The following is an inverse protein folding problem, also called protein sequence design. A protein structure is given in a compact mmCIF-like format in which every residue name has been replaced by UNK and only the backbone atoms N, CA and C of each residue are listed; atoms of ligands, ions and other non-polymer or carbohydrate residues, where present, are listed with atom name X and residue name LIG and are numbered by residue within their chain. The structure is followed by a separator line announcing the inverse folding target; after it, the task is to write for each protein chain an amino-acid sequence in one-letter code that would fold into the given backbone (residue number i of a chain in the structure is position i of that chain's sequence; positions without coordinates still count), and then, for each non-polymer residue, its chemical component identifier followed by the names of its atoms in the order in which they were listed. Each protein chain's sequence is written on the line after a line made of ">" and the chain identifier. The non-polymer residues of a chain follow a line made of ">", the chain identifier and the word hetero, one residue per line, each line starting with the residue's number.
data_IF_904951124073
#
_entry.id   IF_904951124073
#
_cell.length_a   1.000
_cell.length_b   1.000
_cell.length_c   1.000
_cell.angle_alpha   90.00
_cell.angle_beta   90.00
_cell.angle_gamma   90.00
#
_symmetry.space_group_name_H-M   'P 1'
#
loop_
_entity.id
_entity.type
_entity.pdbx_description
1 polymer ?
#
# COMPACT_ATOMS: atom_id res chain seq x y z
N UNK A 1 34.40 -25.22 -10.18
CA UNK A 1 34.01 -24.75 -9.36
C UNK A 1 32.65 -23.39 -9.54
N UNK A 2 32.83 -23.10 -10.57
CA UNK A 2 31.45 -22.25 -11.11
C UNK A 2 30.16 -22.82 -10.61
N UNK A 3 29.96 -24.13 -11.57
CA UNK A 3 28.46 -24.62 -11.43
C UNK A 3 28.43 -25.26 -10.20
N UNK A 4 28.88 -25.18 -9.07
CA UNK A 4 28.58 -25.24 -7.70
C UNK A 4 28.22 -24.21 -7.14
N UNK A 5 28.64 -22.84 -7.67
CA UNK A 5 28.13 -21.30 -7.01
C UNK A 5 26.67 -20.99 -7.14
N UNK A 6 26.56 -21.43 -8.49
CA UNK A 6 25.21 -21.11 -9.14
C UNK A 6 23.64 -22.18 -9.17
N UNK A 7 24.69 -23.07 -8.38
CA UNK A 7 23.39 -24.34 -8.09
C UNK A 7 23.26 -24.21 -6.52
N UNK A 8 24.17 -23.53 -5.87
CA UNK A 8 23.51 -22.75 -4.43
C UNK A 8 22.95 -21.39 -4.48
N UNK A 9 23.03 -21.05 -5.59
CA UNK A 9 22.07 -19.32 -5.76
C UNK A 9 20.82 -19.94 -6.03
N UNK A 10 20.65 -20.49 -7.20
CA UNK A 10 19.26 -20.90 -7.24
C UNK A 10 18.38 -22.01 -6.18
N UNK A 11 19.48 -22.91 -5.09
CA UNK A 11 18.97 -23.21 -4.32
C UNK A 11 18.14 -22.44 -3.59
N UNK A 12 18.71 -21.38 -3.08
CA UNK A 12 18.05 -19.82 -2.43
C UNK A 12 16.93 -19.34 -3.10
N UNK A 13 16.19 -19.59 -4.25
CA UNK A 13 14.96 -18.43 -5.10
C UNK A 13 13.99 -19.31 -4.93
N UNK A 14 12.76 -19.00 -4.35
CA UNK A 14 11.75 -19.07 -4.47
C UNK A 14 10.89 -18.38 -5.14
N UNK A 15 9.35 -18.56 -6.12
CA UNK A 15 8.31 -17.90 -6.71
C UNK A 15 6.59 -17.92 -5.88
N UNK A 16 6.30 -17.55 -6.36
CA UNK A 16 4.85 -17.83 -5.99
C UNK A 16 4.00 -16.74 -6.61
N UNK A 17 3.55 -17.03 -7.66
CA UNK A 17 2.65 -16.20 -9.24
C UNK A 17 1.13 -16.70 -8.44
N UNK A 18 0.16 -15.82 -8.07
CA UNK A 18 -1.23 -15.44 -7.82
C UNK A 18 -2.10 -14.68 -8.98
N UNK A 19 -2.64 -15.37 -10.02
CA UNK A 19 -3.23 -14.71 -11.15
C UNK A 19 -4.96 -15.11 -10.50
N UNK A 20 -5.69 -14.19 -10.54
CA UNK A 20 -7.38 -13.92 -10.04
C UNK A 20 -7.43 -13.23 -11.32
N UNK A 21 -9.00 -13.81 -11.65
CA UNK A 21 -9.67 -13.02 -12.73
C UNK A 21 -11.38 -13.28 -12.53
N UNK A 22 -11.99 -12.44 -12.60
CA UNK A 22 -13.21 -12.38 -12.20
C UNK A 22 -14.05 -11.20 -12.80
N UNK A 23 -14.65 -11.83 -14.11
CA UNK A 23 -15.36 -11.27 -15.46
C UNK A 23 -17.07 -10.56 -15.08
N UNK A 24 -18.11 -10.14 -15.35
CA UNK A 24 -19.19 -10.17 -15.10
C UNK A 24 -19.60 -9.79 -16.95
N UNK A 25 -20.59 -10.96 -17.21
CA UNK A 25 -21.00 -10.20 -18.64
C UNK A 25 -22.25 -10.14 -19.02
N UNK A 26 -23.03 -9.47 -19.84
CA UNK A 26 -24.49 -9.83 -20.40
C UNK A 26 -24.53 -11.48 -20.72
N UNK A 27 -25.56 -11.98 -20.16
CA UNK A 27 -26.14 -13.35 -20.45
C UNK A 27 -25.89 -14.09 -21.66
N UNK A 28 -25.59 -13.05 -22.85
CA UNK A 28 -25.09 -14.04 -24.35
C UNK A 28 -24.03 -14.02 -24.52
N UNK A 29 -22.93 -13.85 -23.25
CA UNK A 29 -21.53 -14.24 -23.66
C UNK A 29 -20.88 -15.35 -22.79
N UNK A 30 -22.14 -16.51 -22.15
CA UNK A 30 -21.23 -17.55 -21.50
C UNK A 30 -20.52 -18.60 -22.44
N UNK A 31 -20.30 -18.59 -23.55
CA UNK A 31 -20.40 -19.37 -24.60
C UNK A 31 -18.50 -19.07 -24.25
N UNK A 32 -17.92 -17.95 -24.27
CA UNK A 32 -16.55 -17.47 -24.56
C UNK A 32 -15.40 -17.11 -23.05
N UNK A 33 -16.45 -17.69 -22.29
CA UNK A 33 -15.45 -18.28 -21.04
C UNK A 33 -14.41 -18.48 -20.34
N UNK A 34 -13.93 -19.85 -21.34
CA UNK A 34 -12.82 -20.55 -20.96
C UNK A 34 -11.82 -20.06 -21.70
N UNK A 35 -11.68 -18.97 -22.17
CA UNK A 35 -10.32 -18.22 -22.83
C UNK A 35 -10.29 -16.78 -22.26
N UNK A 36 -11.02 -16.26 -21.83
CA UNK A 36 -11.36 -15.24 -21.47
C UNK A 36 -10.62 -14.64 -19.97
N UNK A 37 -10.12 -15.87 -19.37
CA UNK A 37 -9.42 -15.33 -17.90
C UNK A 37 -8.31 -15.03 -18.28
N UNK A 38 -7.79 -15.01 -19.48
CA UNK A 38 -6.22 -14.91 -20.00
C UNK A 38 -5.99 -13.57 -21.02
N UNK A 39 -7.54 -13.58 -21.86
CA UNK A 39 -7.34 -12.30 -22.67
C UNK A 39 -8.30 -10.94 -21.77
N UNK A 40 -8.43 -9.88 -22.22
CA UNK A 40 -8.90 -8.67 -22.31
C UNK A 40 -10.49 -8.50 -22.95
N UNK A 41 -11.53 -8.71 -22.45
CA UNK A 41 -12.73 -9.23 -22.85
C UNK A 41 -13.20 -7.49 -23.39
N UNK A 42 -12.68 -7.57 -24.32
CA UNK A 42 -13.30 -5.99 -25.00
C UNK A 42 -14.81 -6.14 -25.83
N UNK A 43 -15.40 -5.24 -25.58
CA UNK A 43 -16.94 -5.04 -26.27
C UNK A 43 -18.04 -5.02 -25.59
N UNK A 44 -19.42 -4.33 -25.98
CA UNK A 44 -20.29 -3.73 -25.56
C UNK A 44 -21.08 -4.73 -24.67
N UNK A 45 -20.42 -6.52 -23.87
CA UNK A 45 -21.07 -7.15 -23.06
C UNK A 45 -20.45 -7.00 -21.22
N UNK A 46 -19.24 -6.47 -21.39
CA UNK A 46 -18.77 -6.70 -20.31
C UNK A 46 -19.67 -5.58 -19.59
N UNK A 47 -20.06 -5.93 -18.29
CA UNK A 47 -20.70 -5.01 -17.25
C UNK A 47 -19.44 -4.84 -15.64
N UNK A 48 -18.76 -5.46 -15.40
CA UNK A 48 -17.68 -5.66 -14.95
C UNK A 48 -16.76 -6.89 -14.98
N UNK A 49 -15.15 -6.45 -14.97
CA UNK A 49 -14.23 -7.11 -15.03
C UNK A 49 -13.18 -6.77 -13.91
N UNK A 50 -12.29 -7.60 -13.15
CA UNK A 50 -11.30 -7.17 -12.29
C UNK A 50 -10.22 -8.61 -12.56
N UNK A 51 -8.84 -8.32 -12.88
CA UNK A 51 -8.11 -9.10 -12.97
C UNK A 51 -6.53 -8.94 -12.08
N UNK A 52 -6.29 -9.55 -11.57
CA UNK A 52 -5.23 -9.40 -10.65
C UNK A 52 -4.10 -10.71 -11.01
N UNK A 53 -2.91 -10.18 -11.09
CA UNK A 53 -1.60 -10.51 -11.09
C UNK A 53 -0.71 -10.18 -10.02
N UNK A 54 -0.30 -10.85 -9.21
CA UNK A 54 0.52 -10.79 -8.59
C UNK A 54 1.78 -12.01 -8.46
N UNK A 55 3.02 -11.44 -8.92
CA UNK A 55 4.43 -12.30 -8.56
C UNK A 55 5.36 -11.79 -7.75
N UNK A 56 5.77 -12.87 -7.24
CA UNK A 56 6.97 -13.07 -5.76
C UNK A 56 8.11 -13.98 -6.38
N UNK A 57 9.33 -13.13 -6.08
CA UNK A 57 10.09 -14.06 -6.00
C UNK A 57 11.43 -13.33 -5.19
N UNK A 58 11.52 -14.98 -4.12
CA UNK A 58 12.21 -14.62 -2.96
C UNK A 58 13.69 -14.85 -2.95
N UNK A 59 14.73 -14.68 -2.82
CA UNK A 59 15.83 -14.79 -2.48
C UNK A 59 16.12 -14.75 -1.02
N UNK A 60 16.83 -16.13 -0.37
CA UNK A 60 17.34 -16.62 0.95
C UNK A 60 16.18 -16.65 1.80
N UNK A 61 14.97 -16.94 1.67
CA UNK A 61 14.02 -16.51 2.70
C UNK A 61 13.88 -16.87 3.93
N UNK A 62 14.75 -18.60 3.77
CA UNK A 62 14.84 -18.80 4.92
C UNK A 62 16.04 -18.30 5.66
N UNK A 63 16.79 -17.68 5.18
CA UNK A 63 18.15 -16.94 6.08
C UNK A 63 17.35 -16.06 7.10
N UNK A 64 17.61 -15.76 8.62
CA UNK A 64 16.97 -14.92 9.22
C UNK A 64 17.93 -13.71 9.55
N UNK A 65 19.28 -13.86 8.72
CA UNK A 65 19.98 -12.48 8.59
C UNK A 65 20.13 -11.64 7.52
N UNK A 66 19.31 -12.04 6.22
CA UNK A 66 19.78 -11.34 4.75
C UNK A 66 18.76 -12.14 4.15
N UNK A 67 17.78 -11.46 3.47
CA UNK A 67 16.74 -11.96 2.35
C UNK A 67 16.36 -10.77 1.35
N UNK A 68 15.79 -11.08 0.08
CA UNK A 68 15.57 -9.71 -0.71
C UNK A 68 14.35 -10.45 -1.40
N UNK A 69 13.37 -9.83 -1.19
CA UNK A 69 12.23 -10.39 -2.24
C UNK A 69 11.80 -9.42 -3.34
N UNK A 70 11.77 -9.99 -4.36
CA UNK A 70 10.87 -8.85 -5.83
C UNK A 70 9.72 -8.89 -5.88
N UNK A 71 8.52 -8.34 -6.00
CA UNK A 71 7.17 -8.24 -6.04
C UNK A 71 6.72 -7.44 -6.88
N UNK A 72 6.12 -8.24 -8.28
CA UNK A 72 5.54 -7.51 -9.48
C UNK A 72 4.06 -7.63 -9.20
N UNK A 73 3.03 -6.50 -8.98
CA UNK A 73 1.66 -6.29 -8.78
C UNK A 73 0.95 -5.90 -9.94
N UNK A 74 0.13 -6.29 -11.23
CA UNK A 74 -0.97 -5.55 -12.10
C UNK A 74 -2.24 -6.15 -11.36
N UNK A 75 -3.36 -4.95 -11.53
CA UNK A 75 -4.73 -4.87 -11.39
C UNK A 75 -5.08 -4.28 -12.51
N UNK A 76 -6.58 -4.61 -12.60
CA UNK A 76 -7.17 -3.91 -13.68
C UNK A 76 -8.24 -4.61 -13.25
N UNK A 77 -9.46 -2.95 -13.36
CA UNK A 77 -10.55 -3.31 -13.07
C UNK A 77 -11.48 -2.63 -14.00
N UNK A 78 -12.36 -2.83 -14.78
CA UNK A 78 -12.87 -2.38 -15.91
C UNK A 78 -14.57 -2.44 -14.98
N UNK A 79 -15.55 -1.48 -14.70
CA UNK A 79 -16.76 -1.31 -14.52
C UNK A 79 -17.84 -0.45 -15.62
N UNK A 80 -18.76 -1.16 -16.20
CA UNK A 80 -19.73 -0.58 -17.00
C UNK A 80 -20.88 0.74 -15.52
N UNK A 81 -21.08 1.45 -16.44
CA UNK A 81 -21.99 2.48 -15.32
C UNK A 81 -23.22 3.06 -16.34
N UNK A 82 -24.35 3.49 -15.96
CA UNK A 82 -25.45 3.59 -16.83
C UNK A 82 -25.06 5.04 -18.29
N UNK A 83 -23.73 5.75 -17.75
CA UNK A 83 -22.88 6.70 -18.92
C UNK A 83 -21.75 5.94 -19.35
N UNK A 84 -21.23 4.38 -19.51
CA UNK A 84 -19.90 4.34 -20.08
C UNK A 84 -18.93 4.02 -19.33
N UNK A 85 -18.14 3.48 -19.47
CA UNK A 85 -17.28 2.41 -19.04
C UNK A 85 -16.24 2.99 -18.42
N UNK A 86 -16.09 2.89 -17.09
CA UNK A 86 -14.61 3.00 -16.13
C UNK A 86 -13.33 2.25 -16.23
N UNK A 87 -12.31 2.07 -16.57
CA UNK A 87 -11.22 1.76 -15.61
C UNK A 87 -10.52 2.20 -14.86
N UNK A 88 -9.51 1.43 -14.26
CA UNK A 88 -8.84 1.33 -13.03
C UNK A 88 -7.66 0.22 -13.38
N UNK A 89 -6.80 0.86 -13.78
CA UNK A 89 -5.21 -0.15 -13.97
C UNK A 89 -3.85 0.19 -12.63
N UNK A 90 -3.54 -0.26 -12.41
CA UNK A 90 -2.48 -0.43 -11.25
C UNK A 90 -1.26 -1.11 -11.63
N UNK A 91 -0.34 -0.82 -11.82
CA UNK A 91 1.10 -1.58 -12.20
C UNK A 91 2.31 -1.29 -11.35
N UNK A 92 2.74 -1.85 -10.84
CA UNK A 92 3.85 -1.91 -9.72
C UNK A 92 4.68 -3.20 -10.33
N UNK A 93 6.20 -2.52 -9.47
CA UNK A 93 7.07 -3.30 -9.35
C UNK A 93 8.08 -3.29 -8.52
N UNK A 94 8.33 -3.91 -7.26
CA UNK A 94 9.10 -3.37 -6.18
C UNK A 94 10.26 -4.72 -5.42
N UNK A 95 11.04 -4.04 -4.51
CA UNK A 95 12.26 -4.63 -4.31
C UNK A 95 11.98 -4.18 -2.57
N UNK A 96 12.33 -5.60 -2.09
CA UNK A 96 12.45 -5.33 -0.55
C UNK A 96 13.73 -6.57 0.23
N UNK A 97 14.56 -5.45 0.54
CA UNK A 97 16.11 -6.03 0.96
C UNK A 97 15.84 -5.89 2.72
N UNK A 98 15.70 -6.87 3.49
CA UNK A 98 15.70 -7.53 4.68
C UNK A 98 17.18 -7.86 5.36
N UNK A 99 17.47 -7.28 6.56
CA UNK A 99 19.08 -7.63 6.72
C UNK A 99 18.51 -7.45 8.54
N UNK A 100 18.88 -7.87 9.46
CA UNK A 100 18.80 -8.60 10.61
C UNK A 100 20.39 -8.67 11.34
N UNK A 101 20.73 -7.24 11.88
CA UNK A 101 22.01 -7.42 12.55
C UNK A 101 22.18 -8.39 14.15
N UNK A 102 21.40 -8.91 14.34
CA UNK A 102 20.92 -9.59 15.46
C UNK A 102 19.46 -9.66 15.77
N UNK A 103 19.11 -10.16 17.05
CA UNK A 103 17.98 -10.86 17.04
C UNK A 103 16.96 -9.40 17.64
N UNK A 104 17.65 -8.27 17.90
CA UNK A 104 17.04 -6.82 18.23
C UNK A 104 16.55 -5.80 16.74
N UNK A 105 17.26 -5.91 16.36
CA UNK A 105 17.68 -5.05 14.91
C UNK A 105 17.61 -5.72 13.51
N UNK A 106 16.57 -5.01 12.94
CA UNK A 106 15.86 -5.43 11.82
C UNK A 106 16.00 -4.10 10.92
N UNK A 107 16.63 -4.54 9.73
CA UNK A 107 16.68 -2.85 8.72
C UNK A 107 16.12 -3.42 7.44
N UNK A 108 15.46 -2.30 6.89
CA UNK A 108 14.47 -3.37 5.59
C UNK A 108 14.76 -1.75 4.95
N UNK A 109 14.92 -2.55 3.70
CA UNK A 109 14.36 -1.02 2.42
C UNK A 109 14.41 -1.68 1.56
N UNK A 110 12.91 -0.88 1.41
CA UNK A 110 11.88 -1.03 0.15
C UNK A 110 11.74 -0.29 -0.96
N UNK A 111 11.69 -0.81 -1.65
CA UNK A 111 11.70 0.23 -3.38
C UNK A 111 10.55 -0.30 -3.97
N UNK A 112 9.95 0.90 -4.61
CA UNK A 112 8.91 0.57 -5.35
C UNK A 112 8.75 1.71 -7.04
N UNK A 113 8.46 1.44 -8.01
CA UNK A 113 8.04 1.49 -9.06
C UNK A 113 7.11 1.21 -9.59
N UNK A 114 5.87 2.30 -9.91
CA UNK A 114 4.26 1.83 -10.48
C UNK A 114 3.96 3.12 -11.33
N UNK A 115 2.66 2.48 -12.35
CA UNK A 115 2.07 3.27 -12.58
C UNK A 115 0.44 3.16 -12.59
N UNK A 116 -0.20 4.11 -12.06
CA UNK A 116 -1.35 4.02 -11.45
C UNK A 116 -2.03 4.80 -13.17
N UNK A 117 -3.25 4.20 -13.86
CA UNK A 117 -4.33 5.06 -14.85
C UNK A 117 -5.65 4.59 -14.49
N UNK A 118 -6.08 5.81 -14.43
CA UNK A 118 -8.02 5.68 -14.61
C UNK A 118 -8.58 6.00 -15.50
N UNK A 119 -9.08 5.56 -16.77
CA UNK A 119 -9.97 6.05 -17.40
C UNK A 119 -11.42 6.28 -17.78
N UNK A 120 -12.12 7.00 -17.93
CA UNK A 120 -13.20 7.33 -18.11
C UNK A 120 -14.25 7.63 -19.21
N UNK A 121 -15.51 6.90 -20.06
CA UNK A 121 -15.33 7.23 -21.38
C UNK A 121 -16.55 8.62 -21.37
N UNK A 122 -17.08 8.95 -20.29
CA UNK A 122 -18.03 10.08 -19.94
C UNK A 122 -17.24 11.01 -19.18
N UNK A 123 -16.29 11.03 -18.64
CA UNK A 123 -15.42 12.49 -17.68
C UNK A 123 -14.39 12.31 -17.97
N UNK A 124 -13.58 12.73 -18.67
CA UNK A 124 -12.49 13.54 -19.34
C UNK A 124 -11.83 13.87 -17.65
N UNK A 125 -12.06 14.35 -17.21
CA UNK A 125 -11.52 15.58 -15.85
C UNK A 125 -11.22 14.24 -15.16
N UNK A 126 -11.80 12.82 -14.96
CA UNK A 126 -11.32 11.77 -14.18
C UNK A 126 -10.45 10.50 -14.75
N UNK A 127 -10.02 10.57 -16.02
CA UNK A 127 -9.36 10.18 -16.67
C UNK A 127 -7.53 10.71 -16.26
N UNK A 128 -6.66 10.14 -15.85
CA UNK A 128 -5.35 10.44 -15.71
C UNK A 128 -4.27 9.29 -15.54
N UNK A 129 -3.48 9.64 -15.99
CA UNK A 129 -2.29 8.53 -15.57
C UNK A 129 -1.28 9.15 -14.59
N UNK A 130 -0.19 8.79 -13.90
CA UNK A 130 0.38 8.79 -12.36
C UNK A 130 1.72 7.34 -12.28
N UNK A 131 2.84 8.36 -13.01
CA UNK A 131 3.95 7.09 -12.63
C UNK A 131 4.56 7.47 -11.17
N UNK A 132 4.59 6.75 -10.78
CA UNK A 132 4.98 6.96 -8.94
C UNK A 132 6.94 6.34 -9.26
N UNK A 133 7.26 6.39 -8.04
CA UNK A 133 8.58 5.79 -7.28
C UNK A 133 8.84 6.14 -6.16
N UNK A 134 9.02 5.48 -5.62
CA UNK A 134 9.52 5.41 -3.88
C UNK A 134 10.43 4.55 -3.36
N UNK A 135 11.03 5.18 -2.32
CA UNK A 135 12.51 4.18 -1.26
C UNK A 135 12.02 4.75 -0.44
N UNK A 136 11.90 3.45 0.61
CA UNK A 136 11.36 3.81 2.01
C UNK A 136 12.63 2.71 3.01
N UNK A 137 14.16 3.30 3.20
CA UNK A 137 14.53 2.52 4.65
C UNK A 137 13.64 3.00 5.56
N UNK A 138 13.31 1.91 6.65
CA UNK A 138 12.88 1.33 7.67
C UNK A 138 14.29 0.53 9.03
N UNK A 139 13.93 0.69 9.80
CA UNK A 139 14.77 0.36 10.99
C UNK A 139 13.85 0.24 11.91
N UNK A 140 13.69 -0.91 12.65
CA UNK A 140 13.22 -1.72 13.45
C UNK A 140 14.06 -2.26 14.67
N UNK A 141 13.96 -1.77 16.23
CA UNK A 141 14.41 -2.07 17.41
C UNK A 141 13.95 -3.12 18.19
N UNK A 142 13.55 -4.16 18.87
CA UNK A 142 12.90 -5.00 19.39
C UNK A 142 14.06 -5.67 20.51
N UNK A 143 14.30 -4.93 21.55
CA UNK A 143 15.04 -5.21 22.82
C UNK A 143 14.83 -6.65 23.51
N UNK A 144 13.18 -7.14 23.39
CA UNK A 144 12.42 -8.12 23.84
C UNK A 144 11.28 -8.37 23.17
N UNK A 145 10.27 -9.09 24.07
CA UNK A 145 8.84 -9.84 23.71
C UNK A 145 7.93 -8.54 23.81
N UNK A 146 8.47 -7.77 24.70
CA UNK A 146 7.41 -6.61 25.07
C UNK A 146 7.29 -5.22 23.97
N UNK A 147 8.66 -4.82 23.71
CA UNK A 147 8.46 -3.77 23.25
C UNK A 147 9.08 -3.75 21.77
N UNK A 148 8.84 -3.04 20.73
CA UNK A 148 9.21 -2.93 19.50
C UNK A 148 8.93 -1.45 18.98
N UNK A 149 10.01 -0.56 18.68
CA UNK A 149 9.64 0.62 18.17
C UNK A 149 9.94 0.49 16.40
N UNK A 150 9.83 1.19 15.45
CA UNK A 150 10.45 1.22 14.45
C UNK A 150 10.52 2.74 13.63
N UNK A 151 11.14 3.07 12.68
CA UNK A 151 11.42 4.02 12.39
C UNK A 151 11.50 4.04 10.63
N UNK A 152 10.77 4.67 9.82
CA UNK A 152 10.67 4.48 8.32
C UNK A 152 10.86 6.16 7.94
N UNK A 153 11.47 6.34 6.94
CA UNK A 153 11.40 7.57 6.70
C UNK A 153 11.14 6.50 5.21
N UNK A 154 9.93 7.75 4.08
CA UNK A 154 9.53 7.01 2.68
C UNK A 154 9.78 8.46 1.84
N UNK A 155 10.31 8.31 0.69
CA UNK A 155 10.70 9.57 -0.19
C UNK A 155 10.14 8.70 -1.48
N UNK A 156 8.89 9.41 -1.66
CA UNK A 156 8.19 8.91 -3.21
C UNK A 156 8.07 10.45 -3.87
N UNK A 157 8.38 10.12 -5.13
CA UNK A 157 8.30 11.56 -6.51
C UNK A 157 6.74 10.42 -7.31
N UNK A 158 6.40 11.51 -7.92
CA UNK A 158 4.76 10.94 -8.95
C UNK A 158 4.85 11.96 -9.97
N UNK A 159 4.60 11.43 -11.13
CA UNK A 159 4.52 12.71 -11.91
C UNK A 159 3.16 11.87 -12.65
N UNK A 160 2.27 13.25 -13.05
CA UNK A 160 0.77 13.17 -13.13
C UNK A 160 0.88 13.55 -14.70
N UNK A 161 -0.20 13.00 -15.64
CA UNK A 161 -0.29 13.28 -17.13
C UNK A 161 -2.05 13.33 -16.82
N UNK A 162 -2.68 14.54 -16.99
CA UNK A 162 -4.34 14.93 -17.28
C UNK A 162 -4.15 14.43 -18.93
N UNK A 163 -5.61 14.38 -19.10
CA UNK A 163 -5.24 14.12 -20.62
C UNK A 163 -5.35 15.16 -21.33
N UNK A 164 -5.54 16.56 -20.12
CA UNK A 164 -5.09 17.75 -21.34
C UNK A 164 -4.35 18.53 -20.82
N UNK A 165 -3.34 19.50 -21.21
CA UNK A 165 -2.06 19.72 -20.05
C UNK A 165 -1.00 19.55 -19.94
N UNK A 166 -0.01 20.18 -19.10
CA UNK A 166 0.98 20.00 -18.75
C UNK A 166 1.14 18.46 -17.72
N UNK A 167 2.16 18.22 -17.75
CA UNK A 167 2.41 16.95 -16.81
C UNK A 167 2.99 18.11 -15.61
N UNK A 168 2.10 17.35 -14.22
CA UNK A 168 2.55 17.74 -13.10
C UNK A 168 3.00 16.58 -12.18
N UNK A 169 4.00 17.28 -11.08
CA UNK A 169 5.02 16.77 -10.23
C UNK A 169 4.39 17.08 -8.49
N UNK A 170 4.44 15.94 -8.29
CA UNK A 170 4.54 15.63 -6.89
C UNK A 170 5.50 15.49 -5.78
N UNK A 171 6.82 16.01 -4.96
CA UNK A 171 7.59 14.96 -4.41
C UNK A 171 6.83 15.12 -2.66
N UNK A 172 6.96 13.41 -2.10
CA UNK A 172 6.32 13.50 -1.02
C UNK A 172 7.37 12.94 0.06
N UNK A 173 7.80 13.15 0.93
CA UNK A 173 8.77 12.91 2.15
C UNK A 173 8.13 12.71 3.33
N UNK A 174 7.92 11.41 3.91
CA UNK A 174 7.19 10.93 4.96
C UNK A 174 8.34 10.44 6.15
N UNK A 175 8.13 10.81 7.32
CA UNK A 175 8.99 10.19 8.54
C UNK A 175 7.70 9.65 9.43
N UNK A 176 7.80 8.24 9.71
CA UNK A 176 6.99 7.35 10.44
C UNK A 176 7.71 6.14 11.72
N UNK A 177 7.18 6.93 12.57
CA UNK A 177 7.45 6.03 13.96
C UNK A 177 6.29 5.52 14.65
N UNK A 178 6.47 3.89 14.79
CA UNK A 178 5.56 2.80 15.26
C UNK A 178 6.07 2.60 16.50
N UNK A 179 5.50 2.72 17.66
CA UNK A 179 6.05 2.33 18.95
C UNK A 179 4.86 0.95 19.39
N UNK A 180 5.31 -0.39 19.82
CA UNK A 180 4.11 -1.29 20.31
C UNK A 180 5.07 -1.96 21.28
N UNK A 181 3.56 -2.01 22.76
CA UNK A 181 4.13 -2.25 23.67
C UNK A 181 3.04 -3.70 24.39
N UNK A 182 3.44 -5.03 24.83
CA UNK A 182 2.72 -5.69 24.83
C UNK A 182 3.17 -6.02 26.41
N UNK A 183 2.37 -6.01 27.37
CA UNK A 183 2.64 -6.35 28.52
C UNK A 183 1.95 -7.81 28.92
N UNK A 184 2.38 -8.74 29.62
CA UNK A 184 2.32 -9.83 29.52
C UNK A 184 0.90 -10.38 30.38
N UNK A 185 -0.17 -9.35 30.72
CA UNK A 185 -1.57 -9.54 31.53
C UNK A 185 -2.48 -8.95 30.21
N UNK A 186 -2.24 -9.26 29.13
CA UNK A 186 -2.92 -8.94 28.16
C UNK A 186 -3.77 -7.33 27.95
N UNK A 187 -2.51 -6.50 28.19
CA UNK A 187 -2.49 -5.03 27.92
C UNK A 187 -1.35 -5.16 26.54
N UNK A 188 -1.86 -4.23 25.81
CA UNK A 188 -1.05 -3.67 24.57
C UNK A 188 -1.44 -2.05 24.40
N UNK A 189 -0.19 -1.35 23.92
CA UNK A 189 -0.29 0.08 23.67
C UNK A 189 0.28 -0.31 21.95
N UNK A 190 -0.01 1.10 21.02
CA UNK A 190 -0.11 1.22 19.89
C UNK A 190 0.42 2.82 19.66
N UNK A 191 1.46 3.27 18.99
CA UNK A 191 1.62 4.74 19.16
C UNK A 191 1.90 4.60 18.01
N UNK A 192 1.57 5.41 16.61
CA UNK A 192 2.02 6.05 15.36
C UNK A 192 2.22 7.20 15.27
N UNK A 193 3.03 7.75 14.60
CA UNK A 193 3.46 9.02 14.03
C UNK A 193 3.67 9.34 13.03
N UNK A 194 3.39 10.35 12.04
CA UNK A 194 3.86 10.39 11.00
C UNK A 194 3.75 12.15 10.40
N UNK A 195 4.80 12.45 10.42
CA UNK A 195 5.44 13.92 9.36
C UNK A 195 5.15 13.70 7.91
N UNK A 196 4.27 14.39 6.84
CA UNK A 196 4.48 14.13 5.57
C UNK A 196 4.30 15.64 5.33
N UNK A 197 5.49 15.71 4.34
CA UNK A 197 5.96 16.94 3.85
C UNK A 197 5.94 16.65 2.13
N UNK A 198 4.63 17.61 1.36
CA UNK A 198 4.45 17.25 0.15
C UNK A 198 4.44 18.39 -0.58
N UNK A 199 5.13 18.36 -1.65
CA UNK A 199 5.82 19.27 -2.98
C UNK A 199 4.81 18.84 -4.25
N UNK A 200 3.70 19.87 -4.48
CA UNK A 200 2.94 20.02 -5.59
C UNK A 200 2.77 20.70 -6.46
N UNK A 201 2.85 20.94 -7.95
CA UNK A 201 3.14 22.16 -8.45
C UNK A 201 1.69 21.98 -9.18
N UNK A 202 0.57 20.92 -9.00
CA UNK A 202 -0.64 20.90 -10.31
C UNK A 202 -1.69 21.66 -9.08
N UNK A 203 -2.90 21.13 -9.78
CA UNK A 203 -4.36 22.15 -9.43
C UNK A 203 -4.95 20.68 -8.18
N UNK A 204 -5.02 20.95 -6.97
CA UNK A 204 -5.71 20.03 -6.17
C UNK A 204 -6.71 19.51 -6.12
N UNK A 205 -7.84 20.41 -6.69
CA UNK A 205 -9.19 19.92 -6.89
C UNK A 205 -9.60 19.13 -8.61
N UNK A 206 -9.11 18.54 -8.58
CA UNK A 206 -9.20 17.40 -9.41
C UNK A 206 -8.69 15.97 -9.43
N UNK A 207 -9.48 15.23 -10.01
CA UNK A 207 -8.98 13.74 -9.58
C UNK A 207 -7.33 13.34 -9.70
N UNK A 208 -6.74 13.72 -10.74
CA UNK A 208 -5.74 13.77 -10.03
C UNK A 208 -4.63 14.26 -9.36
N UNK A 209 -5.56 15.99 -9.21
CA UNK A 209 -4.65 16.25 -7.58
C UNK A 209 -4.69 15.41 -6.67
N UNK A 210 -6.24 14.63 -6.71
CA UNK A 210 -6.54 13.90 -5.39
C UNK A 210 -5.49 12.48 -5.25
N UNK A 211 -5.22 12.05 -6.54
CA UNK A 211 -4.59 10.47 -6.45
C UNK A 211 -3.05 11.13 -6.30
N UNK A 212 -2.79 12.62 -6.96
CA UNK A 212 -1.15 13.21 -6.48
C UNK A 212 -0.95 12.65 -5.14
N UNK A 213 -1.48 13.64 -4.24
CA UNK A 213 -1.91 14.27 -2.85
C UNK A 213 -2.07 13.12 -1.92
N UNK A 214 -2.39 11.70 -2.54
CA UNK A 214 -3.05 10.98 -1.14
C UNK A 214 -4.29 11.27 -0.64
N UNK A 215 -5.50 13.01 -1.09
CA UNK A 215 -6.25 13.33 -0.12
C UNK A 215 -5.39 14.20 1.64
N UNK A 216 -4.17 14.33 0.95
CA UNK A 216 -3.66 15.52 1.98
C UNK A 216 -3.72 16.50 1.27
N UNK A 217 -3.36 17.77 1.93
CA UNK A 217 -2.75 19.19 1.29
C UNK A 217 -1.26 18.88 1.01
N UNK A 218 -1.40 19.83 0.53
CA UNK A 218 0.20 20.36 -0.29
C UNK A 218 1.28 21.02 0.96
N UNK A 219 2.16 21.12 1.04
CA UNK A 219 3.08 21.21 2.65
C UNK A 219 3.24 20.59 3.81
N UNK A 220 3.00 20.76 4.42
CA UNK A 220 3.44 19.86 5.98
C UNK A 220 2.07 19.43 6.66
N UNK A 221 2.00 17.83 6.93
CA UNK A 221 0.93 17.16 7.38
C UNK A 221 1.12 16.47 8.28
N UNK A 222 0.72 16.46 9.83
CA UNK A 222 0.71 15.79 10.67
C UNK A 222 -0.37 14.98 10.86
N UNK A 223 -0.13 13.28 10.93
CA UNK A 223 -1.37 12.04 11.39
C UNK A 223 -0.69 11.51 12.55
N UNK A 224 -1.33 11.29 13.95
CA UNK A 224 -1.44 10.15 14.62
C UNK A 224 -2.06 9.41 15.11
N UNK A 225 -2.09 8.33 15.41
CA UNK A 225 -3.09 7.07 16.12
C UNK A 225 -2.32 6.71 17.45
N UNK A 226 -3.04 6.53 18.25
CA UNK A 226 -2.96 6.11 19.67
C UNK A 226 -3.75 4.67 19.91
N UNK A 227 -3.54 3.55 19.86
CA UNK A 227 -4.35 2.43 20.25
C UNK A 227 -3.81 2.03 21.91
N UNK A 228 -5.22 1.55 22.65
CA UNK A 228 -4.90 0.86 23.97
C UNK A 228 -5.59 -0.33 23.92
N UNK A 229 -5.55 -1.11 24.19
CA UNK A 229 -5.75 -2.54 24.76
C UNK A 229 -5.62 -3.11 26.37
N UNK A 230 -6.41 -2.97 26.96
CA UNK A 230 -6.39 -3.08 28.89
C UNK A 230 -7.34 -4.20 28.83
N UNK A 231 -7.16 -5.37 28.98
CA UNK A 231 -8.01 -6.48 29.78
C UNK A 231 -7.45 -6.23 31.84
N UNK A 232 -8.75 -6.14 31.74
CA UNK A 232 -8.93 -5.77 33.50
C UNK A 232 -9.74 -7.37 33.98
N UNK A 233 -9.25 -7.74 35.34
CA UNK A 233 -9.30 -8.72 36.00
C UNK A 233 -11.25 -9.09 35.69
N UNK A 234 -11.86 -9.94 35.69
CA UNK A 234 -13.14 -10.89 35.26
C UNK A 234 -13.94 -10.60 33.81
N UNK A 235 -12.84 -10.35 32.97
CA UNK A 235 -13.34 -10.73 31.95
C UNK A 235 -13.67 -9.31 30.92
N UNK A 236 -13.37 -8.14 31.81
CA UNK A 236 -13.79 -6.88 31.23
C UNK A 236 -12.20 -6.35 30.43
N UNK A 237 -12.71 -6.03 28.94
CA UNK A 237 -11.91 -5.37 28.05
C UNK A 237 -11.99 -3.77 27.52
N UNK A 238 -11.24 -3.02 27.83
CA UNK A 238 -11.47 -1.87 27.45
C UNK A 238 -10.20 -1.25 25.96
N UNK A 239 -11.10 -1.18 25.18
CA UNK A 239 -9.84 -0.53 23.75
C UNK A 239 -9.86 0.83 23.96
N UNK A 240 -9.29 1.67 23.54
CA UNK A 240 -9.40 2.58 23.02
C UNK A 240 -8.60 3.21 21.33
N UNK A 241 -9.28 4.25 21.31
CA UNK A 241 -8.51 4.00 19.74
C UNK A 241 -8.75 5.75 19.83
N UNK A 242 -7.30 6.51 19.56
CA UNK A 242 -7.56 7.83 19.23
C UNK A 242 -7.05 8.59 18.01
N UNK A 243 -7.28 9.07 17.04
CA UNK A 243 -6.50 9.42 16.05
C UNK A 243 -6.62 10.80 15.97
N UNK A 244 -5.51 11.46 15.00
CA UNK A 244 -5.50 13.12 15.53
C UNK A 244 -4.90 13.22 14.11
N UNK A 245 -4.96 14.46 13.67
CA UNK A 245 -4.19 15.03 12.00
C UNK A 245 -4.50 16.48 11.79
N UNK A 246 -3.29 17.14 11.35
CA UNK A 246 -3.03 18.31 11.22
C UNK A 246 -2.87 18.55 9.91
N UNK A 247 -3.31 19.38 9.01
CA UNK A 247 -2.90 19.85 7.59
C UNK A 247 -2.86 21.05 7.80
N UNK A 248 -2.04 21.28 6.75
CA UNK A 248 -1.60 23.46 6.39
C UNK A 248 -2.95 24.13 5.83
N UNK A 249 -3.77 24.88 6.63
CA UNK A 249 -4.71 25.20 6.69
C UNK A 249 -5.82 25.11 7.18
N UNK A 250 -5.94 24.07 7.64
CA UNK A 250 -7.30 23.30 8.30
C UNK A 250 -6.83 23.32 9.52
N UNK A 251 -7.91 23.36 10.95
CA UNK A 251 -7.94 23.17 12.04
C UNK A 251 -7.47 21.33 12.61
N UNK A 252 -7.15 21.42 13.52
CA UNK A 252 -6.52 19.79 13.86
C UNK A 252 -7.75 19.22 14.09
N UNK A 253 -8.05 17.93 13.87
CA UNK A 253 -9.01 16.72 13.99
C UNK A 253 -8.68 15.89 15.17
N UNK A 254 -9.53 15.58 15.52
CA UNK A 254 -9.01 14.88 16.77
C UNK A 254 -10.43 13.70 17.08
N UNK A 255 -9.92 12.42 16.96
CA UNK A 255 -11.20 11.53 16.90
C UNK A 255 -10.79 10.35 17.71
N UNK A 256 -11.82 9.94 18.83
CA UNK A 256 -11.32 8.88 20.00
C UNK A 256 -12.67 8.69 20.01
N UNK A 257 -12.39 7.10 20.55
CA UNK A 257 -13.40 5.95 20.89
C UNK A 257 -12.92 5.04 21.75
N UNK A 258 -13.75 4.86 22.37
CA UNK A 258 -13.63 3.78 24.05
C UNK A 258 -14.34 3.08 23.67
N UNK A 259 -14.16 1.36 23.82
CA UNK A 259 -15.48 0.64 23.43
C UNK A 259 -15.20 -0.29 25.05
N UNK A 260 -15.95 -0.85 25.69
CA UNK A 260 -15.86 -1.57 26.77
C UNK A 260 -16.40 -3.33 26.33
N UNK A 261 -16.25 -3.86 26.44
CA UNK A 261 -16.70 -5.07 26.10
C UNK A 261 -16.70 -6.19 27.07
N UNK A 262 -17.29 -6.56 28.15
CA UNK A 262 -17.46 -7.99 28.80
C UNK A 262 -17.62 -9.26 28.56
N UNK A 263 -16.80 -10.31 28.76
CA UNK A 263 -16.74 -11.69 28.42
C UNK A 263 -17.37 -12.57 29.48
N UNK A 264 -18.58 -12.41 29.56
CA UNK A 264 -19.26 -13.73 30.40
C UNK A 264 -19.34 -15.00 30.35
#
# INVERSE_FOLDING_TARGET
>A
KQGQGLRRALSRLSANHVLLSDNKVTDDALHARLLSALLPVEGSQLLAGKQSLRSMIFFNRANPVFGADVIFNRNNNKRMLSQGMESLSTQSAGMVIRYNAGPEQMWRLSTEQGRRAAASDFMAGRTYDVAYRMIAPEWAWQPGTSFRASWKFTWQQRTGSPVSGESVHAAQREWSTDARWNKTAGSSFQAVIRLIDIDYDGERNTALGYEMLNALNPGRNYTWTVNAVHKLVNGIQINLNYEGRKSPGASTVHVGRVMVTALF
#
